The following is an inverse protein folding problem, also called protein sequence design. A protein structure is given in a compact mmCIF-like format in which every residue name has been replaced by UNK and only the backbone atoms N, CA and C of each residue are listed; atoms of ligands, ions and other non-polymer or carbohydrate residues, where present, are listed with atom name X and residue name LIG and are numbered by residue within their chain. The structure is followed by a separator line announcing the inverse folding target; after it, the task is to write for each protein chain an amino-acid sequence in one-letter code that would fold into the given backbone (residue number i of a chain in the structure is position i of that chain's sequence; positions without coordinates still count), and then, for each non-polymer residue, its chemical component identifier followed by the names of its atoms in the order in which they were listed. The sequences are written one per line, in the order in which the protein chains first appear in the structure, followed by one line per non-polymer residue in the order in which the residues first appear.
data_IF_719206318198
#
_entry.id   IF_719206318198
#
_cell.length_a   1.000
_cell.length_b   1.000
_cell.length_c   1.000
_cell.angle_alpha   90.00
_cell.angle_beta   90.00
_cell.angle_gamma   90.00
#
_symmetry.space_group_name_H-M   'P 1'
#
loop_
_entity.id
_entity.type
_entity.pdbx_description
1 polymer ?
#
# COMPACT_ATOMS: atom_id res chain seq x y z
N UNK A 1 6.86 8.56 63.58
CA UNK A 1 6.26 7.10 62.95
C UNK A 1 4.88 7.09 62.45
N UNK A 2 4.48 7.70 61.53
CA UNK A 2 3.26 6.95 60.79
C UNK A 2 3.77 7.12 59.28
N UNK A 3 3.10 5.70 59.28
CA UNK A 3 2.55 5.32 57.66
C UNK A 3 1.21 5.45 57.22
N UNK A 4 1.42 6.23 55.71
CA UNK A 4 0.02 6.29 55.45
C UNK A 4 0.59 5.91 54.12
N UNK A 5 0.10 4.67 53.88
CA UNK A 5 0.07 3.99 52.46
C UNK A 5 -1.55 4.61 51.61
N UNK A 6 -0.78 4.77 50.25
CA UNK A 6 -1.96 5.47 49.48
C UNK A 6 -1.35 4.94 47.69
N UNK A 7 -1.65 3.85 47.46
CA UNK A 7 -2.60 3.68 46.28
C UNK A 7 -2.17 4.38 44.75
N UNK A 8 -1.74 3.76 44.00
CA UNK A 8 -1.86 4.16 42.35
C UNK A 8 -0.94 2.72 41.38
N UNK A 9 -1.48 1.76 41.21
CA UNK A 9 -1.46 0.99 40.17
C UNK A 9 -1.65 1.40 38.49
N UNK A 10 -0.32 2.24 38.31
CA UNK A 10 -0.37 3.44 37.27
C UNK A 10 -0.14 2.03 35.76
N UNK A 11 -1.49 1.41 35.49
CA UNK A 11 -2.61 1.00 34.23
C UNK A 11 -1.06 1.77 33.14
N UNK A 12 -0.48 0.50 32.74
CA UNK A 12 0.19 1.34 31.08
C UNK A 12 -0.78 1.78 30.20
N UNK A 13 -0.98 2.14 29.93
CA UNK A 13 -1.04 2.97 28.42
C UNK A 13 -0.76 2.98 27.39
N UNK A 14 -0.17 1.94 27.28
CA UNK A 14 0.31 1.86 25.96
C UNK A 14 -1.21 1.98 24.81
N UNK A 15 -0.71 3.32 24.56
CA UNK A 15 -1.63 3.51 23.50
C UNK A 15 -0.97 3.27 22.34
N UNK A 16 -1.93 2.43 21.34
CA UNK A 16 -1.01 1.72 20.03
C UNK A 16 -1.63 2.94 19.46
N UNK A 17 -0.15 3.65 19.11
CA UNK A 17 -0.22 4.64 18.00
C UNK A 17 -0.30 3.81 17.01
N UNK A 18 -1.36 3.42 16.13
CA UNK A 18 -1.63 3.24 15.03
C UNK A 18 -0.89 3.97 14.15
N UNK A 19 0.34 2.91 14.21
CA UNK A 19 1.59 3.48 12.92
C UNK A 19 0.46 3.98 11.95
N UNK A 20 -0.07 5.04 11.39
CA UNK A 20 -0.88 5.91 9.93
C UNK A 20 -0.27 4.85 9.10
N UNK A 21 -1.24 4.31 8.20
CA UNK A 21 -0.57 3.38 7.20
C UNK A 21 -0.05 4.65 6.07
N UNK A 22 1.06 4.61 5.71
CA UNK A 22 1.53 5.86 4.33
C UNK A 22 0.48 5.03 2.97
N UNK A 23 -0.44 6.13 3.32
CA UNK A 23 -1.29 5.50 2.11
C UNK A 23 -0.68 6.33 0.87
N UNK A 24 -0.31 5.12 0.49
CA UNK A 24 0.01 5.44 -1.40
C UNK A 24 -0.76 6.68 -2.09
N UNK A 25 -0.17 8.01 -2.10
CA UNK A 25 -0.84 8.55 -3.28
C UNK A 25 -1.72 8.24 -4.61
N UNK A 26 -1.31 6.87 -4.90
CA UNK A 26 -2.07 6.52 -5.68
C UNK A 26 -3.10 5.18 -5.44
N UNK A 27 -4.38 5.64 -5.67
CA UNK A 27 -5.06 4.49 -5.29
C UNK A 27 -5.78 4.00 -6.38
N UNK A 28 -5.02 2.61 -6.50
CA UNK A 28 -5.44 1.68 -7.64
C UNK A 28 -6.61 1.35 -7.75
N UNK A 29 -7.67 1.08 -6.60
CA UNK A 29 -8.54 0.12 -6.60
C UNK A 29 -9.32 1.04 -7.80
N UNK A 30 -9.45 2.22 -7.81
CA UNK A 30 -10.27 2.67 -8.87
C UNK A 30 -10.59 2.76 -10.67
N UNK A 31 -9.34 1.58 -10.70
CA UNK A 31 -9.07 0.89 -12.20
C UNK A 31 -8.88 -0.38 -11.93
N UNK A 32 -9.68 -1.38 -10.92
CA UNK A 32 -9.87 -2.81 -10.94
C UNK A 32 -11.14 -3.33 -12.40
N UNK A 33 -10.56 -4.08 -12.88
CA UNK A 33 -11.52 -4.65 -14.09
C UNK A 33 -11.02 -3.49 -15.00
N UNK A 34 -10.57 -2.36 -15.04
CA UNK A 34 -9.90 -1.30 -16.16
C UNK A 34 -9.01 -1.70 -16.93
N UNK A 35 -8.88 -1.72 -18.10
CA UNK A 35 -7.66 -1.63 -18.84
C UNK A 35 -6.76 -0.44 -18.51
N UNK A 36 -5.49 -0.99 -17.83
CA UNK A 36 -4.76 0.37 -17.40
C UNK A 36 -3.45 0.41 -18.40
N UNK A 37 -2.83 0.94 -18.72
CA UNK A 37 -1.19 1.02 -19.41
C UNK A 37 -0.46 1.37 -18.63
N UNK A 38 0.90 0.99 -18.28
CA UNK A 38 2.15 1.36 -17.73
C UNK A 38 3.34 1.16 -18.35
N UNK A 39 3.78 2.01 -17.84
CA UNK A 39 5.55 2.61 -18.20
C UNK A 39 6.39 1.86 -17.33
N UNK A 40 7.35 0.70 -17.38
CA UNK A 40 8.17 0.50 -16.95
C UNK A 40 9.42 1.50 -17.26
N UNK A 41 10.33 1.10 -16.34
CA UNK A 41 12.01 1.69 -16.27
C UNK A 41 12.75 0.82 -16.97
N UNK A 42 13.05 1.93 -18.43
CA UNK A 42 13.74 0.82 -19.42
C UNK A 42 13.22 1.06 -20.72
N UNK A 43 11.53 1.64 -20.59
CA UNK A 43 11.46 2.26 -21.70
C UNK A 43 10.23 0.85 -22.38
N UNK A 44 10.24 -0.11 -21.63
CA UNK A 44 9.27 -1.26 -22.18
C UNK A 44 7.60 -0.23 -21.60
N UNK A 45 6.59 -0.72 -22.60
CA UNK A 45 5.07 -0.55 -22.06
C UNK A 45 4.14 -2.02 -21.80
N UNK A 46 3.35 -1.70 -21.11
CA UNK A 46 2.10 -2.68 -20.98
C UNK A 46 0.73 -2.25 -21.02
N UNK A 47 0.25 -2.85 -21.78
CA UNK A 47 -1.26 -2.54 -21.43
C UNK A 47 -2.37 -3.95 -21.27
N UNK A 48 -3.07 -3.91 -20.47
CA UNK A 48 -3.90 -5.04 -20.03
C UNK A 48 -4.83 -4.73 -18.99
N UNK A 49 -5.72 -5.55 -18.47
CA UNK A 49 -7.34 -5.32 -17.61
C UNK A 49 -6.06 -5.66 -16.28
N UNK A 50 -6.45 -4.36 -15.46
CA UNK A 50 -5.92 -4.52 -13.77
C UNK A 50 -6.75 -6.04 -12.45
N UNK A 51 -5.89 -6.16 -12.71
CA UNK A 51 -7.30 -7.54 -11.42
C UNK A 51 -6.82 -7.49 -10.18
N UNK A 52 -5.79 -7.02 -9.56
CA UNK A 52 -4.67 -6.40 -8.35
C UNK A 52 -3.96 -6.30 -8.32
N UNK A 53 -3.23 -5.66 -7.68
CA UNK A 53 -2.36 -4.88 -6.69
C UNK A 53 -1.86 -4.99 -5.28
N UNK A 54 -0.74 -4.51 -5.02
CA UNK A 54 -0.65 -4.58 -3.59
C UNK A 54 0.37 -2.77 -3.16
N UNK A 55 0.51 -2.90 -2.13
CA UNK A 55 1.12 -1.52 -1.52
C UNK A 55 2.65 -1.24 -2.31
N UNK A 56 3.24 -2.29 -3.09
CA UNK A 56 4.79 -1.98 -3.30
C UNK A 56 4.36 -1.43 -4.94
N UNK A 57 3.15 -1.47 -5.26
CA UNK A 57 2.58 -1.20 -6.65
C UNK A 57 3.24 -2.58 -7.47
N UNK A 58 3.25 -3.73 -7.17
CA UNK A 58 3.17 -5.21 -7.67
C UNK A 58 1.98 -5.19 -8.34
N UNK A 59 2.08 -5.34 -9.71
CA UNK A 59 0.33 -5.31 -10.80
C UNK A 59 0.50 -6.44 -11.42
N UNK A 60 -0.75 -7.19 -11.13
CA UNK A 60 -1.50 -8.31 -11.85
C UNK A 60 -1.96 -7.69 -13.21
N UNK A 61 -2.07 -8.00 -14.16
CA UNK A 61 -2.57 -7.75 -15.48
C UNK A 61 -2.97 -9.04 -16.42
N UNK A 62 -4.41 -8.69 -16.50
CA UNK A 62 -5.22 -9.93 -17.65
C UNK A 62 -4.72 -9.47 -18.58
N UNK A 63 -4.79 -9.95 -20.07
CA UNK A 63 -4.94 -10.24 -21.45
C UNK A 63 -3.77 -8.99 -21.98
N UNK A 64 -2.66 -9.23 -21.43
CA UNK A 64 -1.43 -8.17 -21.41
C UNK A 64 -0.81 -8.09 -22.60
N UNK A 65 -0.67 -6.86 -23.11
CA UNK A 65 -0.28 -6.44 -24.63
C UNK A 65 1.41 -5.66 -23.99
N UNK A 66 2.51 -6.07 -24.85
CA UNK A 66 3.71 -5.86 -24.28
C UNK A 66 4.19 -4.83 -25.78
N UNK A 67 4.59 -3.49 -25.11
CA UNK A 67 5.13 -2.94 -26.15
C UNK A 67 6.56 -2.74 -26.03
N UNK A 68 7.59 -3.30 -26.89
CA UNK A 68 8.96 -3.05 -26.78
C UNK A 68 9.30 -1.62 -27.74
N UNK A 69 10.77 -1.30 -27.26
CA UNK A 69 10.63 0.41 -28.20
C UNK A 69 11.93 -0.64 -28.87
N UNK A 70 11.49 -0.35 -30.23
CA UNK A 70 12.41 -0.93 -31.19
C UNK A 70 13.64 0.23 -31.16
N UNK A 71 15.01 -0.34 -31.21
CA UNK A 71 16.00 0.43 -31.88
C UNK A 71 15.80 0.84 -33.07
#
# INVERSE_FOLDING_TARGET
MANVGGGGGGASKMADKEKKKKESILDLSKYIDKTIRVKFQGGREASGVLKGFDPLLNLVLDGTIEYMRGK
#
